data_IF_643869847298
#
_entry.id   IF_643869847298
#
_cell.length_a   1.000
_cell.length_b   1.000
_cell.length_c   1.000
_cell.angle_alpha   90.00
_cell.angle_beta   90.00
_cell.angle_gamma   90.00
#
_symmetry.space_group_name_H-M   'P 1'
#
loop_
_entity.id
_entity.type
_entity.pdbx_description
1 polymer ?
#
# COMPACT_ATOMS: atom_id res chain seq x y z
N UNK A 1 -10.96 -10.41 17.05
CA UNK A 1 -11.51 -10.07 16.31
C UNK A 1 -13.41 -10.23 15.57
N UNK A 2 -13.91 -8.92 15.32
CA UNK A 2 -15.67 -9.57 14.92
C UNK A 2 -16.21 -10.24 13.75
N UNK A 3 -16.93 -11.63 14.41
CA UNK A 3 -17.09 -12.47 13.05
C UNK A 3 -17.01 -11.93 11.92
N UNK A 4 -17.42 -10.74 11.65
CA UNK A 4 -18.60 -9.86 9.97
C UNK A 4 -16.73 -9.95 9.46
N UNK A 5 -15.70 -9.02 10.11
CA UNK A 5 -14.84 -8.88 9.99
C UNK A 5 -13.48 -10.44 9.18
N UNK A 6 -13.43 -11.17 10.20
CA UNK A 6 -13.33 -12.65 9.91
C UNK A 6 -13.23 -12.83 8.50
N UNK A 7 -15.40 -13.14 8.55
CA UNK A 7 -15.12 -13.40 7.42
C UNK A 7 -15.19 -12.47 5.93
N UNK A 8 -15.22 -11.31 6.08
CA UNK A 8 -14.58 -10.11 5.12
C UNK A 8 -13.32 -10.40 4.78
N UNK A 9 -12.02 -10.91 5.07
CA UNK A 9 -11.18 -11.21 5.54
C UNK A 9 -10.94 -12.54 4.98
N UNK A 10 -11.57 -13.59 5.15
CA UNK A 10 -11.48 -14.77 4.11
C UNK A 10 -11.86 -14.68 2.92
N UNK A 11 -13.14 -13.92 2.46
CA UNK A 11 -13.97 -13.81 1.31
C UNK A 11 -12.25 -13.05 0.32
N UNK A 12 -11.42 -12.11 1.09
CA UNK A 12 -10.62 -11.18 0.38
C UNK A 12 -9.72 -11.99 -0.40
N UNK A 13 -9.29 -12.83 0.87
CA UNK A 13 -8.23 -14.00 0.51
C UNK A 13 -8.45 -15.21 -0.74
N UNK A 14 -9.80 -15.83 -0.64
CA UNK A 14 -10.09 -16.44 -1.23
C UNK A 14 -10.24 -16.11 -2.62
N UNK A 15 -10.68 -14.74 -2.85
CA UNK A 15 -10.71 -13.66 -4.06
C UNK A 15 -9.22 -13.77 -4.73
N UNK A 16 -8.19 -13.43 -3.76
CA UNK A 16 -6.97 -13.34 -4.04
C UNK A 16 -6.30 -14.72 -4.73
N UNK A 17 -6.55 -15.71 -4.21
CA UNK A 17 -6.28 -17.18 -4.55
C UNK A 17 -7.06 -17.22 -5.82
N UNK A 18 -8.45 -17.02 -6.20
CA UNK A 18 -9.01 -17.42 -7.50
C UNK A 18 -8.13 -16.29 -8.46
N UNK A 19 -8.16 -14.82 -8.22
CA UNK A 19 -6.78 -14.00 -9.12
C UNK A 19 -5.89 -15.05 -9.73
N UNK A 20 -5.08 -15.51 -8.88
CA UNK A 20 -3.85 -16.15 -9.02
C UNK A 20 -3.97 -17.61 -9.68
N UNK A 21 -4.84 -18.37 -9.62
CA UNK A 21 -5.52 -19.36 -10.31
C UNK A 21 -5.97 -18.48 -12.04
N UNK A 22 -6.71 -17.58 -11.89
CA UNK A 22 -6.71 -17.22 -13.49
C UNK A 22 -5.51 -16.30 -14.13
N UNK A 23 -4.61 -15.56 -13.59
CA UNK A 23 -3.88 -15.39 -13.98
C UNK A 23 -2.81 -16.34 -14.52
N UNK A 24 -2.99 -17.64 -13.93
CA UNK A 24 -2.46 -19.06 -14.50
C UNK A 24 -2.92 -19.62 -16.05
N UNK A 25 -4.09 -19.07 -16.56
CA UNK A 25 -5.11 -19.01 -17.28
C UNK A 25 -4.57 -18.86 -18.47
N UNK A 26 -4.66 -19.68 -19.91
CA UNK A 26 -4.16 -19.44 -21.15
C UNK A 26 -5.24 -18.47 -21.93
N UNK A 27 -6.27 -18.04 -21.67
CA UNK A 27 -7.64 -16.93 -21.88
C UNK A 27 -7.20 -15.71 -20.97
N UNK A 28 -6.76 -15.63 -20.00
CA UNK A 28 -6.12 -14.55 -19.21
C UNK A 28 -5.10 -14.15 -20.37
N UNK A 29 -4.32 -15.15 -20.02
CA UNK A 29 -3.14 -14.49 -20.40
C UNK A 29 -2.61 -13.75 -22.34
N UNK A 30 -3.55 -14.69 -23.07
CA UNK A 30 -3.81 -13.85 -24.53
C UNK A 30 -4.88 -12.76 -24.26
N UNK A 31 -5.60 -12.43 -23.67
CA UNK A 31 -6.09 -10.66 -23.39
C UNK A 31 -4.95 -9.64 -22.49
N UNK A 32 -4.26 -8.91 -23.37
CA UNK A 32 -3.94 -7.87 -22.44
C UNK A 32 -4.43 -6.84 -21.63
N UNK A 33 -5.80 -6.71 -21.95
CA UNK A 33 -6.72 -5.48 -20.90
C UNK A 33 -6.84 -6.85 -19.82
N UNK A 34 -7.48 -7.78 -19.68
CA UNK A 34 -7.85 -8.81 -18.77
C UNK A 34 -6.80 -9.32 -18.24
N UNK A 35 -6.04 -9.29 -18.61
CA UNK A 35 -4.05 -9.84 -17.93
C UNK A 35 -3.67 -8.63 -16.69
N UNK A 36 -4.03 -7.03 -17.54
CA UNK A 36 -3.55 -6.24 -16.88
C UNK A 36 -4.75 -5.80 -15.61
N UNK A 37 -6.31 -6.16 -15.82
CA UNK A 37 -6.60 -5.34 -14.99
C UNK A 37 -6.91 -6.84 -13.72
N UNK A 38 -6.86 -8.44 -13.95
CA UNK A 38 -6.35 -9.24 -13.25
C UNK A 38 -5.33 -9.21 -12.16
N UNK A 39 -4.26 -8.65 -12.82
CA UNK A 39 -2.97 -9.03 -12.12
C UNK A 39 -3.01 -7.43 -11.18
N UNK A 40 -3.63 -6.29 -11.62
CA UNK A 40 -4.29 -5.54 -10.80
C UNK A 40 -4.46 -5.69 -9.73
N UNK A 41 -5.99 -6.33 -9.74
CA UNK A 41 -6.54 -6.87 -8.60
C UNK A 41 -5.86 -7.59 -8.12
N UNK A 42 -4.99 -8.62 -8.00
CA UNK A 42 -4.29 -9.43 -7.73
C UNK A 42 -3.19 -8.93 -6.70
N UNK A 43 -2.65 -8.09 -7.07
CA UNK A 43 -1.82 -6.75 -6.56
C UNK A 43 -2.24 -6.27 -5.62
N UNK A 44 -3.16 -5.82 -5.58
CA UNK A 44 -3.94 -5.00 -4.82
C UNK A 44 -4.82 -5.69 -3.67
N UNK A 45 -5.10 -7.08 -3.36
CA UNK A 45 -5.64 -7.79 -2.33
C UNK A 45 -4.44 -8.78 -1.69
N UNK A 46 -3.14 -9.01 -2.58
CA UNK A 46 -2.00 -9.81 -2.08
C UNK A 46 -1.28 -8.97 -0.54
N UNK A 47 -1.81 -7.76 -0.13
CA UNK A 47 -1.07 -7.37 1.69
C UNK A 47 -2.32 -7.56 1.97
N UNK A 48 -3.16 -8.33 2.04
CA UNK A 48 -4.88 -8.40 2.96
C UNK A 48 -4.23 -9.99 2.50
N UNK A 49 -4.20 -10.90 1.50
CA UNK A 49 -4.37 -12.13 2.01
C UNK A 49 -2.77 -12.54 2.71
N UNK A 50 -1.87 -12.14 2.79
CA UNK A 50 -0.86 -12.06 3.27
C UNK A 50 -0.76 -12.10 4.82
N UNK A 51 -1.22 -10.49 5.03
CA UNK A 51 -1.21 -10.87 6.32
C UNK A 51 -2.28 -11.22 7.15
N UNK A 52 -3.48 -11.53 6.34
CA UNK A 52 -4.43 -12.81 6.69
C UNK A 52 -3.85 -14.35 7.20
N UNK A 53 -3.17 -14.33 6.04
CA UNK A 53 -2.54 -15.98 6.14
C UNK A 53 -1.29 -16.06 7.79
N UNK A 54 -0.38 -14.73 7.91
CA UNK A 54 0.00 -14.64 9.16
C UNK A 54 -0.49 -14.77 10.15
N UNK A 55 -1.65 -14.19 10.59
CA UNK A 55 -2.86 -14.14 11.39
C UNK A 55 -3.30 -15.44 11.80
N UNK A 56 -3.95 -16.12 11.07
CA UNK A 56 -3.93 -17.66 11.15
C UNK A 56 -3.14 -18.52 11.34
N UNK A 57 -1.76 -18.35 10.78
CA UNK A 57 -0.88 -19.05 11.62
C UNK A 57 -0.36 -18.94 13.39
N UNK A 58 -0.30 -17.15 13.21
CA UNK A 58 -0.48 -16.98 14.97
C UNK A 58 -1.45 -17.30 15.81
N UNK A 59 -2.61 -17.31 15.06
CA UNK A 59 -3.74 -18.23 15.73
C UNK A 59 -3.59 -19.38 15.98
N UNK A 60 -3.16 -20.70 14.88
CA UNK A 60 -2.81 -21.92 14.91
C UNK A 60 -1.54 -22.03 16.49
N UNK A 61 -0.76 -21.50 16.49
CA UNK A 61 0.62 -21.30 17.14
C UNK A 61 -0.05 -20.93 18.73
N UNK A 62 -1.02 -19.73 18.74
CA UNK A 62 -1.61 -20.11 20.16
C UNK A 62 -2.32 -21.17 20.75
N UNK A 63 -2.91 -21.67 19.51
CA UNK A 63 -4.10 -23.07 20.03
C UNK A 63 -3.21 -23.91 20.22
N UNK A 64 -2.31 -24.20 19.61
CA UNK A 64 -1.38 -25.09 20.08
C UNK A 64 -0.80 -25.50 21.43
N UNK A 65 0.35 -23.80 21.46
CA UNK A 65 0.29 -23.67 22.72
C UNK A 65 -0.30 -23.73 24.27
N UNK A 66 -1.75 -23.33 23.98
CA UNK A 66 -3.00 -23.09 24.99
C UNK A 66 -2.96 -25.10 24.83
N UNK A 67 -3.05 -25.84 24.14
CA UNK A 67 -3.43 -27.31 24.11
C UNK A 67 -2.36 -27.96 25.20
N UNK A 68 -0.76 -27.33 24.32
CA UNK A 68 0.26 -27.83 25.45
C UNK A 68 0.19 -27.77 27.04
N UNK A 69 -0.32 -26.37 27.49
CA UNK A 69 -0.61 -25.69 28.82
C UNK A 69 -1.52 -27.14 29.19
N UNK A 70 -2.08 -27.29 28.52
CA UNK A 70 -3.62 -28.07 29.07
C UNK A 70 -2.70 -29.67 29.29
N UNK A 71 -2.28 -29.95 28.86
CA UNK A 71 -1.85 -31.86 29.14
C UNK A 71 -0.53 -31.85 29.85
N UNK A 72 0.31 -31.05 29.46
CA UNK A 72 1.47 -30.67 30.10
C UNK A 72 1.51 -30.77 31.44
N UNK A 73 2.43 -31.56 32.32
CA UNK A 73 2.57 -31.49 33.76
C UNK A 73 3.85 -30.89 34.24
N UNK A 74 5.03 -31.09 33.54
CA UNK A 74 6.82 -30.86 33.19
C UNK A 74 6.75 -29.03 33.14
N UNK A 75 7.24 -28.50 34.54
CA UNK A 75 7.37 -27.01 34.31
C UNK A 75 8.08 -26.48 33.71
N UNK A 76 8.92 -27.29 33.19
CA UNK A 76 9.55 -26.37 31.81
C UNK A 76 9.06 -26.21 30.50
N UNK A 77 8.77 -27.64 30.05
CA UNK A 77 7.99 -27.54 28.86
C UNK A 77 6.20 -26.28 28.85
N UNK A 78 5.74 -26.57 30.18
CA UNK A 78 4.52 -25.54 30.46
C UNK A 78 5.63 -24.00 30.51
N UNK A 79 6.40 -23.30 31.51
CA UNK A 79 7.21 -22.63 30.86
C UNK A 79 7.70 -21.87 29.27
N UNK A 80 7.91 -22.77 28.60
CA UNK A 80 8.05 -22.50 27.01
C UNK A 80 6.77 -22.22 26.62
N UNK A 81 5.60 -22.83 26.93
CA UNK A 81 4.46 -22.70 26.50
C UNK A 81 3.36 -21.65 26.85
N UNK A 82 4.00 -20.94 27.77
CA UNK A 82 3.62 -20.11 28.02
C UNK A 82 4.36 -18.68 27.33
N UNK A 83 5.74 -18.71 27.20
CA UNK A 83 6.34 -17.91 26.50
C UNK A 83 5.80 -17.72 24.89
N UNK A 84 5.48 -18.81 24.57
CA UNK A 84 5.09 -19.11 23.42
C UNK A 84 3.74 -18.57 22.81
N UNK A 85 2.92 -18.87 23.36
CA UNK A 85 1.27 -18.40 24.08
C UNK A 85 1.70 -16.87 23.75
N UNK A 86 2.73 -16.26 24.67
CA UNK A 86 2.36 -14.70 25.29
C UNK A 86 3.04 -13.86 23.51
N UNK A 87 3.68 -14.79 22.97
CA UNK A 87 4.45 -14.24 22.15
C UNK A 87 3.49 -14.61 20.90
N UNK A 88 2.81 -15.59 20.60
CA UNK A 88 1.46 -15.72 19.70
C UNK A 88 0.24 -14.53 19.88
N UNK A 89 -0.01 -14.16 20.94
CA UNK A 89 -1.14 -12.83 21.64
C UNK A 89 -0.43 -11.81 21.09
N UNK A 90 0.56 -11.79 21.62
CA UNK A 90 1.22 -10.34 21.09
C UNK A 90 1.51 -9.93 19.37
N UNK A 91 1.59 -11.20 18.80
CA UNK A 91 1.51 -10.70 17.38
C UNK A 91 0.00 -10.98 16.63
N UNK A 92 -1.14 -11.68 17.31
CA UNK A 92 -2.04 -11.58 17.00
C UNK A 92 -3.09 -10.07 16.78
N UNK A 93 -2.88 -9.75 18.27
CA UNK A 93 -2.54 -8.65 18.55
C UNK A 93 -2.37 -7.28 17.57
N UNK A 94 -1.20 -7.55 17.33
CA UNK A 94 -0.26 -6.58 15.82
C UNK A 94 -0.82 -6.92 14.78
N UNK A 95 -1.14 -7.85 14.27
CA UNK A 95 -2.14 -8.26 13.20
C UNK A 95 -3.33 -8.03 12.74
N UNK A 96 -4.11 -7.98 13.69
CA UNK A 96 -5.65 -7.78 14.10
C UNK A 96 -5.35 -5.93 13.31
N UNK A 97 -4.79 -5.08 14.17
CA UNK A 97 -4.51 -3.89 14.12
C UNK A 97 -3.97 -3.78 12.60
N UNK A 98 -3.19 -4.13 11.69
CA UNK A 98 -2.90 -4.29 10.81
C UNK A 98 -3.39 -4.85 9.55
N UNK A 99 -4.71 -5.59 10.04
CA UNK A 99 -5.73 -6.06 8.55
C UNK A 99 -7.10 -5.02 9.05
N UNK A 100 -6.97 -4.39 10.25
CA UNK A 100 -8.04 -3.43 10.31
C UNK A 100 -7.84 -1.94 9.25
N UNK A 101 -6.26 -1.84 9.24
CA UNK A 101 -6.04 -0.46 8.55
C UNK A 101 -5.89 -0.76 6.99
N UNK A 102 -5.72 -1.90 6.85
CA UNK A 102 -5.36 -2.81 5.62
C UNK A 102 -7.55 -2.84 4.73
N UNK A 103 -8.41 -3.43 5.44
CA UNK A 103 -9.60 -2.84 5.23
C UNK A 103 -10.36 -1.42 4.99
N UNK A 104 -9.54 -0.87 5.08
CA UNK A 104 -9.92 0.50 5.37
C UNK A 104 -10.40 0.78 3.85
N UNK A 105 -11.25 1.84 3.14
CA UNK A 105 -11.71 2.24 1.90
C UNK A 105 -10.15 3.02 1.58
N UNK A 106 -9.74 2.41 0.46
CA UNK A 106 -8.38 3.09 -0.04
C UNK A 106 -9.33 4.44 -1.29
N UNK A 107 -9.00 5.08 -1.68
CA UNK A 107 -9.01 6.48 -2.65
C UNK A 107 -8.78 5.33 -4.11
N UNK A 108 -9.70 5.26 -5.15
CA UNK A 108 -9.15 4.77 -5.92
C UNK A 108 -8.42 5.57 -6.54
N UNK A 109 -8.01 7.03 -6.53
CA UNK A 109 -6.96 7.51 -7.02
C UNK A 109 -5.99 7.88 -6.81
N UNK A 110 -5.24 6.65 -5.09
CA UNK A 110 -4.24 6.63 -4.20
C UNK A 110 -3.04 5.85 -5.21
N UNK A 111 -3.19 5.16 -6.28
CA UNK A 111 -2.16 4.58 -6.86
C UNK A 111 -2.44 5.55 -8.57
N UNK A 112 -2.86 6.67 -8.93
CA UNK A 112 -2.47 7.34 -10.21
C UNK A 112 -1.29 7.78 -9.76
N UNK A 113 -1.23 8.28 -11.55
CA UNK A 113 -0.27 9.39 -11.67
C UNK A 113 -0.95 10.74 -10.86
N UNK A 114 0.08 11.74 -11.21
CA UNK A 114 -0.66 13.39 -11.55
C UNK A 114 -0.24 14.26 -12.34
N UNK A 115 -0.64 15.06 -12.28
CA UNK A 115 -0.45 16.66 -13.33
C UNK A 115 -0.51 17.67 -11.92
N UNK A 116 1.21 18.24 -12.25
CA UNK A 116 1.68 18.84 -11.24
C UNK A 116 1.69 20.59 -11.93
N UNK A 117 0.84 20.83 -11.71
CA UNK A 117 0.92 22.64 -12.02
C UNK A 117 1.04 23.42 -11.06
N UNK A 118 2.49 24.63 -11.30
CA UNK A 118 2.58 25.46 -10.40
C UNK A 118 2.37 26.88 -11.28
N UNK A 119 2.23 27.78 -10.69
CA UNK A 119 1.92 28.89 -11.24
C UNK A 119 2.41 30.08 -10.22
N UNK A 120 3.26 31.38 -10.85
CA UNK A 120 3.31 32.14 -9.73
C UNK A 120 2.46 32.99 -9.64
N UNK A 121 1.83 33.23 -8.12
CA UNK A 121 0.98 34.26 -7.45
C UNK A 121 0.96 35.73 -7.72
N UNK A 122 0.81 36.93 -6.40
CA UNK A 122 1.08 37.82 -6.62
C UNK A 122 2.44 37.84 -6.26
N UNK A 123 3.14 39.12 -6.54
CA UNK A 123 4.88 39.25 -6.53
C UNK A 123 5.86 39.25 -7.83
N UNK A 124 5.41 38.61 -8.90
CA UNK A 124 6.06 39.27 -10.04
C UNK A 124 6.90 38.23 -10.44
N UNK A 125 8.65 39.14 -10.14
CA UNK A 125 9.79 38.00 -10.28
C UNK A 125 9.82 37.01 -9.21
N UNK A 126 9.47 37.45 -8.21
CA UNK A 126 10.31 36.48 -6.71
C UNK A 126 9.03 35.60 -6.82
N UNK A 127 7.66 35.38 -7.27
CA UNK A 127 6.63 34.35 -7.44
C UNK A 127 7.09 33.57 -8.66
N UNK A 128 7.58 33.85 -9.19
CA UNK A 128 8.04 33.22 -10.32
C UNK A 128 9.19 32.26 -10.13
N UNK A 129 10.51 32.99 -9.20
CA UNK A 129 11.51 31.98 -8.69
C UNK A 129 11.06 31.62 -7.86
N UNK A 130 10.36 31.57 -7.15
CA UNK A 130 9.51 30.68 -5.79
C UNK A 130 8.87 29.36 -6.71
N UNK A 131 8.00 29.74 -7.71
CA UNK A 131 7.88 29.00 -8.46
C UNK A 131 8.52 27.40 -9.01
N UNK A 132 9.92 28.44 -9.40
CA UNK A 132 10.70 27.40 -9.73
C UNK A 132 11.55 26.73 -8.63
N UNK A 133 11.68 27.37 -7.47
CA UNK A 133 11.71 26.31 -6.49
C UNK A 133 11.02 25.11 -5.99
N UNK A 134 9.66 25.18 -5.35
CA UNK A 134 8.97 24.44 -5.72
C UNK A 134 8.61 22.86 -7.10
N UNK A 135 9.05 23.65 -8.19
CA UNK A 135 9.44 22.56 -9.23
C UNK A 135 9.84 22.02 -8.37
N UNK A 136 11.38 22.80 -8.70
CA UNK A 136 12.78 21.76 -8.31
C UNK A 136 12.97 20.98 -6.60
N UNK A 137 11.86 21.56 -5.60
CA UNK A 137 11.86 20.80 -4.82
C UNK A 137 11.04 19.39 -4.76
N UNK A 138 9.65 19.51 -5.78
CA UNK A 138 8.96 18.23 -6.15
C UNK A 138 9.42 17.38 -6.65
N UNK A 139 10.35 17.73 -8.08
CA UNK A 139 11.11 17.21 -8.77
C UNK A 139 11.98 16.29 -8.18
N UNK A 140 12.67 16.41 -7.10
CA UNK A 140 13.74 15.82 -5.95
C UNK A 140 13.17 14.70 -5.40
N UNK A 141 11.78 15.34 -4.74
CA UNK A 141 10.86 14.28 -4.21
C UNK A 141 10.56 13.32 -4.81
N UNK A 142 9.91 13.52 -6.19
CA UNK A 142 9.61 12.44 -7.29
C UNK A 142 10.75 11.82 -7.51
N UNK A 143 11.81 11.96 -7.91
CA UNK A 143 13.18 11.03 -8.09
C UNK A 143 12.94 10.67 -6.66
N UNK A 144 13.52 10.87 -5.28
CA UNK A 144 13.80 9.74 -5.07
C UNK A 144 12.66 9.10 -4.21
N UNK A 145 11.67 9.26 -4.79
CA UNK A 145 10.28 7.84 -4.95
C UNK A 145 10.52 7.23 -6.25
N UNK A 146 11.77 7.49 -7.48
CA UNK A 146 12.05 6.27 -8.38
C UNK A 146 10.57 7.08 -9.23
N UNK A 147 9.52 7.92 -9.06
CA UNK A 147 8.93 8.53 -10.36
C UNK A 147 9.61 9.22 -11.12
N UNK A 148 9.35 9.09 -12.18
CA UNK A 148 9.24 10.20 -13.53
C UNK A 148 8.55 11.08 -13.67
N UNK A 149 9.24 12.38 -13.97
CA UNK A 149 8.58 13.99 -14.14
C UNK A 149 9.27 14.20 -15.69
N UNK A 150 7.67 14.64 -15.98
CA UNK A 150 7.82 15.25 -17.65
C UNK A 150 7.27 16.48 -17.45
N UNK A 151 7.85 17.49 -18.00
CA UNK A 151 7.59 19.00 -18.59
C UNK A 151 6.54 18.66 -19.44
N UNK A 152 5.23 18.98 -19.62
CA UNK A 152 4.60 19.28 -20.51
C UNK A 152 4.22 20.69 -21.06
N UNK A 153 4.42 21.74 -19.78
CA UNK A 153 4.67 23.12 -20.87
C UNK A 153 5.38 24.28 -19.48
N UNK A 154 5.83 24.95 -19.88
CA UNK A 154 6.95 25.86 -18.95
C UNK A 154 6.66 27.45 -19.75
N UNK A 155 6.33 28.07 -18.95
CA UNK A 155 6.43 29.95 -19.06
C UNK A 155 7.37 30.10 -18.03
N UNK A 156 8.90 30.83 -19.05
CA UNK A 156 9.36 30.82 -18.03
C UNK A 156 9.14 32.57 -17.36
N UNK A 157 9.75 33.03 -15.58
CA UNK A 157 9.61 34.12 -15.75
C UNK A 157 10.95 35.10 -15.94
N UNK A 158 10.88 36.35 -16.07
CA UNK A 158 11.53 37.08 -16.88
C UNK A 158 13.00 37.12 -16.16
N UNK A 159 13.31 37.15 -14.93
CA UNK A 159 14.55 37.06 -14.05
C UNK A 159 14.80 35.59 -14.05
N UNK A 160 14.17 34.41 -14.40
CA UNK A 160 14.42 33.54 -13.85
C UNK A 160 13.29 32.91 -12.96
N UNK A 161 13.22 31.31 -13.13
CA UNK A 161 12.08 30.79 -12.65
C UNK A 161 10.78 30.41 -13.26
N UNK A 162 9.45 30.60 -12.74
CA UNK A 162 8.24 29.96 -14.02
C UNK A 162 7.42 31.07 -13.67
N UNK A 163 6.12 31.55 -14.17
CA UNK A 163 5.07 32.23 -14.57
C UNK A 163 3.87 30.61 -14.49
N UNK A 164 4.33 30.23 -15.49
CA UNK A 164 3.70 28.19 -14.81
C UNK A 164 4.68 27.48 -15.57
N UNK A 165 4.38 26.18 -14.67
CA UNK A 165 5.29 24.91 -15.45
C UNK A 165 3.84 23.68 -15.11
N UNK A 166 3.78 23.36 -16.02
CA UNK A 166 2.91 21.73 -16.16
C UNK A 166 3.73 20.87 -16.51
N UNK A 167 3.65 19.97 -15.41
CA UNK A 167 4.58 18.75 -15.35
C UNK A 167 3.53 17.48 -14.73
N UNK A 168 3.87 16.35 -15.77
CA UNK A 168 3.05 14.68 -15.36
C UNK A 168 4.55 14.38 -14.76
N UNK A 169 3.64 14.24 -13.39
CA UNK A 169 4.47 12.75 -12.15
C UNK A 169 4.22 11.39 -12.70
N UNK A 170 5.17 10.40 -13.06
CA UNK A 170 4.21 9.16 -13.55
C UNK A 170 5.07 8.11 -12.45
N UNK A 171 4.34 7.59 -11.54
CA UNK A 171 4.79 6.54 -10.68
C UNK A 171 3.50 6.23 -9.97
N UNK A 172 3.86 4.95 -9.34
CA UNK A 172 2.46 4.25 -8.41
C UNK A 172 2.47 5.09 -6.87
N UNK A 173 1.24 5.45 -6.66
CA UNK A 173 1.09 6.08 -5.16
C UNK A 173 1.47 7.44 -5.45
N UNK A 174 1.72 8.26 -6.56
CA UNK A 174 1.80 9.72 -7.23
C UNK A 174 0.88 9.94 -6.06
N UNK A 175 -0.47 10.21 -6.55
CA UNK A 175 -1.67 11.15 -6.35
C UNK A 175 -1.86 10.81 -4.78
N UNK A 176 -1.58 9.52 -3.94
CA UNK A 176 -1.65 9.46 -2.59
C UNK A 176 -0.82 10.48 -1.65
N UNK A 177 0.21 10.51 -2.08
CA UNK A 177 1.73 11.24 -1.54
C UNK A 177 1.64 13.03 -1.67
N UNK A 178 0.98 13.05 -3.01
CA UNK A 178 0.71 14.94 -3.53
C UNK A 178 -0.51 15.54 -3.54
N UNK A 179 -1.42 14.70 -2.89
CA UNK A 179 -3.08 15.36 -3.17
C UNK A 179 -2.87 16.69 -2.00
N UNK A 180 -2.23 17.01 -1.22
CA UNK A 180 -2.09 18.22 -0.45
C UNK A 180 -0.87 19.09 -0.47
#
# INVERSE_FOLDING_TARGET
MKPAVRERLERLAERHAALAEALARPETASDPERLRETATEHARLAPVAEAWARYRAAEARAAEARALLAEERDAELRALAQEELAAAETELARLEDELQRLLLPRDPNDERNIYLEIRAGTGGDEAALFAGDLFRMYGRYAERKGWKVEVLSAHPGEHGGYKEIIARVVGRGAWSRLKY
#
